data_IF_731914112342
#
_entry.id   IF_731914112342
#
_cell.length_a   1.000
_cell.length_b   1.000
_cell.length_c   1.000
_cell.angle_alpha   90.00
_cell.angle_beta   90.00
_cell.angle_gamma   90.00
#
_symmetry.space_group_name_H-M   'P 1'
#
loop_
_entity.id
_entity.type
_entity.pdbx_description
1 polymer ?
#
# COMPACT_ATOMS: atom_id res chain seq x y z
N UNK A 1 -9.58 -6.79 -19.69
CA UNK A 1 -9.45 -7.66 -18.51
C UNK A 1 -10.09 -6.53 -17.87
N UNK A 2 -11.13 -5.81 -16.57
CA UNK A 2 -10.34 -4.20 -16.17
C UNK A 2 -9.75 -4.28 -15.09
N UNK A 3 -8.50 -3.73 -15.25
CA UNK A 3 -7.30 -2.92 -14.31
C UNK A 3 -8.17 -2.16 -13.58
N UNK A 4 -9.67 -2.63 -12.92
CA UNK A 4 -10.15 -1.29 -11.85
C UNK A 4 -9.01 -1.27 -10.91
N UNK A 5 -8.48 -0.12 -11.05
CA UNK A 5 -7.80 0.50 -9.56
C UNK A 5 -8.61 0.47 -8.19
N UNK A 6 -7.38 0.30 -7.31
CA UNK A 6 -8.16 0.37 -5.66
C UNK A 6 -7.66 1.25 -5.69
N UNK A 7 -8.30 1.93 -4.23
CA UNK A 7 -7.96 3.25 -3.64
C UNK A 7 -8.15 2.66 -2.00
N UNK A 8 -7.41 3.26 -1.30
CA UNK A 8 -7.52 2.73 0.24
C UNK A 8 -8.36 3.80 0.61
N UNK A 9 -9.17 3.26 1.75
CA UNK A 9 -10.06 4.47 2.52
C UNK A 9 -9.04 5.10 3.52
N UNK A 10 -9.46 6.31 4.10
CA UNK A 10 -8.44 6.69 4.91
C UNK A 10 -8.29 6.16 6.35
N UNK A 11 -9.00 5.15 7.15
CA UNK A 11 -8.76 4.21 8.03
C UNK A 11 -7.92 3.54 7.66
N UNK A 12 -7.86 2.36 6.21
CA UNK A 12 -6.83 1.61 5.95
C UNK A 12 -5.50 2.55 5.63
N UNK A 13 -5.33 3.28 5.46
CA UNK A 13 -4.00 4.41 4.82
C UNK A 13 -3.49 4.71 6.55
N UNK A 14 -4.43 5.32 7.27
CA UNK A 14 -3.56 4.56 8.89
C UNK A 14 -3.28 4.01 9.47
N UNK A 15 -4.05 2.66 9.27
CA UNK A 15 -3.14 1.18 9.67
C UNK A 15 -2.09 1.24 9.17
N UNK A 16 -2.10 1.26 7.68
CA UNK A 16 -0.82 0.73 6.76
C UNK A 16 0.50 1.63 7.68
N UNK A 17 0.03 3.04 7.96
CA UNK A 17 1.02 4.07 8.37
C UNK A 17 1.23 3.10 9.96
N UNK A 18 0.72 3.10 10.71
CA UNK A 18 0.53 2.38 12.30
C UNK A 18 1.54 1.17 12.11
N UNK A 19 1.52 0.24 11.11
CA UNK A 19 1.68 -1.19 10.80
C UNK A 19 3.47 -0.66 10.30
N UNK A 20 3.45 0.01 9.53
CA UNK A 20 5.30 0.24 9.28
C UNK A 20 5.72 0.71 10.32
N UNK A 21 5.41 1.52 10.92
CA UNK A 21 5.61 2.06 12.54
C UNK A 21 6.14 1.02 13.20
N UNK A 22 5.41 0.25 13.74
CA UNK A 22 5.37 -0.74 14.42
C UNK A 22 6.33 -1.83 14.02
N UNK A 23 6.75 -1.99 13.04
CA UNK A 23 6.87 -2.85 12.30
C UNK A 23 8.78 -2.36 11.78
N UNK A 24 8.87 -0.98 12.18
CA UNK A 24 10.31 -0.51 12.11
C UNK A 24 10.68 -0.17 10.41
N UNK A 25 9.31 -0.15 10.29
CA UNK A 25 9.96 -0.53 8.27
C UNK A 25 9.01 1.12 7.89
N UNK A 26 9.70 2.04 6.81
CA UNK A 26 9.63 2.84 5.69
C UNK A 26 8.77 2.33 4.69
N UNK A 27 8.09 3.90 3.98
CA UNK A 27 7.66 3.62 2.88
C UNK A 27 9.00 3.57 1.31
N UNK A 28 10.45 3.87 1.95
CA UNK A 28 11.42 3.43 0.83
C UNK A 28 11.65 1.78 0.95
N UNK A 29 11.67 1.76 2.09
CA UNK A 29 11.91 -0.08 2.39
C UNK A 29 10.58 -0.62 1.86
N UNK A 30 9.56 -0.60 1.67
CA UNK A 30 8.51 -1.19 1.11
C UNK A 30 9.26 -0.91 -0.39
N UNK A 31 9.09 -0.02 -1.13
CA UNK A 31 9.75 0.29 -2.50
C UNK A 31 10.65 -1.02 -2.73
N UNK A 32 11.67 -1.24 -1.84
CA UNK A 32 13.10 -1.95 -2.26
C UNK A 32 12.50 -3.44 -2.01
N UNK A 33 11.44 -3.75 -1.24
CA UNK A 33 11.04 -4.91 -1.12
C UNK A 33 10.22 -5.24 -2.51
N UNK A 34 8.81 -4.72 -2.43
CA UNK A 34 8.33 -4.66 -3.37
C UNK A 34 8.43 -4.57 -5.33
N UNK A 35 9.78 -3.98 -4.92
CA UNK A 35 10.33 -3.47 -6.31
C UNK A 35 9.35 -2.31 -7.20
N UNK A 36 8.73 -1.51 -6.47
CA UNK A 36 7.36 -1.10 -6.30
C UNK A 36 7.99 0.56 -6.78
N UNK A 37 7.35 1.24 -7.68
CA UNK A 37 7.71 2.78 -8.04
C UNK A 37 7.35 3.50 -6.58
N UNK A 38 8.14 4.05 -6.37
CA UNK A 38 7.63 5.68 -5.04
C UNK A 38 6.47 6.06 -4.91
N UNK A 39 6.15 6.55 -6.88
CA UNK A 39 4.04 7.08 -6.95
C UNK A 39 3.99 6.06 -6.54
N UNK A 40 3.74 4.66 -7.03
CA UNK A 40 2.84 3.65 -6.49
C UNK A 40 2.59 3.55 -4.89
N UNK A 41 3.49 3.55 -3.98
CA UNK A 41 3.64 3.16 -3.15
C UNK A 41 2.93 4.61 -2.19
N UNK A 42 3.32 6.00 -2.73
CA UNK A 42 2.99 7.38 -2.24
C UNK A 42 1.18 7.16 -2.39
N UNK A 43 1.16 6.90 -3.65
CA UNK A 43 -0.89 7.07 -4.50
C UNK A 43 -1.36 6.16 -3.11
N UNK A 44 -1.11 4.76 -2.90
CA UNK A 44 -1.41 3.96 -2.01
C UNK A 44 -1.61 4.75 -0.50
N UNK A 45 -0.91 5.49 0.34
CA UNK A 45 -0.41 6.13 1.66
C UNK A 45 -1.03 7.61 1.43
N UNK A 46 -1.68 7.81 -0.12
CA UNK A 46 -2.48 9.05 0.35
C UNK A 46 -3.77 8.84 -0.48
N UNK A 47 -3.85 7.63 -0.21
CA UNK A 47 -6.08 7.00 -0.51
C UNK A 47 -5.47 7.32 -1.93
N UNK A 48 -5.31 7.46 -3.00
CA UNK A 48 -4.80 7.73 -4.45
C UNK A 48 -5.48 6.38 -5.04
N UNK A 49 -5.35 6.34 -5.93
CA UNK A 49 -6.20 5.45 -7.53
C UNK A 49 -4.76 4.69 -7.42
N UNK A 50 -4.71 2.86 -7.47
CA UNK A 50 -3.30 2.27 -7.62
C UNK A 50 -3.68 0.97 -8.25
N UNK A 51 -3.11 0.43 -9.43
CA UNK A 51 -3.55 -0.91 -10.09
C UNK A 51 -3.95 -1.97 -8.97
N UNK A 52 -4.96 -2.68 -9.08
CA UNK A 52 -5.27 -3.67 -7.97
C UNK A 52 -3.73 -4.41 -7.69
N UNK A 53 -3.18 -5.53 -8.79
CA UNK A 53 -2.41 -6.01 -8.09
C UNK A 53 -1.16 -5.33 -7.25
N UNK A 54 -0.67 -3.92 -7.33
CA UNK A 54 0.19 -3.24 -6.39
C UNK A 54 -0.73 -3.16 -5.09
N UNK A 55 -1.64 -3.13 -5.17
CA UNK A 55 -2.39 -2.41 -3.92
C UNK A 55 -2.84 -3.79 -3.30
N UNK A 56 -2.82 -4.63 -3.94
CA UNK A 56 -3.33 -6.12 -2.68
C UNK A 56 -1.87 -6.65 -2.15
N UNK A 57 -0.59 -6.43 -3.09
CA UNK A 57 0.46 -7.10 -2.46
C UNK A 57 1.15 -5.97 -1.35
N UNK A 58 0.98 -4.83 -1.44
CA UNK A 58 1.13 -3.75 -0.61
C UNK A 58 0.34 -3.79 1.00
N UNK A 59 -0.99 -4.82 0.50
CA UNK A 59 -2.38 -4.78 2.06
C UNK A 59 -1.06 -6.48 2.46
N UNK A 60 -0.93 -6.93 1.61
CA UNK A 60 -0.07 -8.42 1.82
C UNK A 60 0.50 -8.62 2.75
N UNK A 61 1.62 -7.75 2.15
CA UNK A 61 3.23 -7.48 2.87
C UNK A 61 2.68 -6.35 3.96
N UNK A 62 1.69 -5.62 4.19
CA UNK A 62 1.70 -4.73 5.22
C UNK A 62 0.57 -5.57 6.44
N UNK A 63 0.54 -6.74 6.14
CA UNK A 63 -0.54 -7.78 6.52
C UNK A 63 -2.15 -7.08 6.97
N UNK A 64 -2.68 -6.24 5.89
CA UNK A 64 -3.55 -5.39 6.13
C UNK A 64 -4.94 -6.55 5.69
N UNK A 65 -6.11 -6.45 6.05
CA UNK A 65 -7.00 -6.68 5.55
C UNK A 65 -7.28 -5.70 4.47
N UNK A 66 -7.85 -5.92 3.49
CA UNK A 66 -8.61 -5.38 2.65
C UNK A 66 -9.85 -6.01 1.41
N UNK A 67 -10.12 -6.61 2.13
CA UNK A 67 -11.56 -7.58 1.81
C UNK A 67 -13.10 -6.63 2.61
#
# INVERSE_FOLDING_TARGET
>A
MSSRSLTTSDTGSKLARQTLERKGLSQRSLMGELGFAWSTINKFFNCKPVDRFHFIEICQRLELDWE
#
